data_IF_603381191332
#
_entry.id   IF_603381191332
#
_cell.length_a   1.000
_cell.length_b   1.000
_cell.length_c   1.000
_cell.angle_alpha   90.00
_cell.angle_beta   90.00
_cell.angle_gamma   90.00
#
_symmetry.space_group_name_H-M   'P 1'
#
loop_
_entity.id
_entity.type
_entity.pdbx_description
1 polymer ?
#
# COMPACT_ATOMS: atom_id res chain seq x y z
N UNK A 1 -27.53 -2.36 12.69
CA UNK A 1 -26.61 -2.39 12.08
C UNK A 1 -26.14 -4.09 11.52
N UNK A 2 -26.19 -4.29 10.28
CA UNK A 2 -25.94 -5.78 9.68
C UNK A 2 -24.22 -5.51 9.96
N UNK A 3 -23.00 -6.78 10.46
CA UNK A 3 -21.89 -7.04 10.31
C UNK A 3 -20.86 -6.67 9.10
N UNK A 4 -21.60 -6.09 8.09
CA UNK A 4 -21.37 -6.32 6.55
C UNK A 4 -20.63 -4.82 6.01
N UNK A 5 -21.08 -3.74 6.62
CA UNK A 5 -21.32 -2.02 6.20
C UNK A 5 -19.40 -1.91 6.80
N UNK A 6 -18.95 -2.53 5.82
CA UNK A 6 -17.34 -2.10 6.32
C UNK A 6 -16.59 -0.95 4.83
N UNK A 7 -16.16 -0.40 5.15
CA UNK A 7 -15.57 0.91 3.96
C UNK A 7 -14.44 1.27 3.91
N UNK A 8 -13.43 1.51 3.32
CA UNK A 8 -12.11 2.26 3.59
C UNK A 8 -12.34 3.47 2.51
N UNK A 9 -13.13 4.88 2.86
CA UNK A 9 -13.29 5.64 1.79
C UNK A 9 -13.98 5.67 1.31
N UNK A 10 -14.45 5.65 -0.33
CA UNK A 10 -15.60 4.91 -1.20
C UNK A 10 -15.55 3.82 -1.21
N UNK A 11 -14.46 3.05 -1.19
CA UNK A 11 -14.17 1.77 -1.41
C UNK A 11 -14.99 0.49 -0.10
N UNK A 12 -16.26 -0.10 -0.68
CA UNK A 12 -16.87 -0.81 -0.19
C UNK A 12 -16.27 -2.44 0.05
N UNK A 13 -16.25 -3.10 1.75
CA UNK A 13 -15.89 -4.19 1.49
C UNK A 13 -16.68 -5.04 1.80
N UNK A 14 -16.99 -6.46 1.44
CA UNK A 14 -17.76 -7.53 1.80
C UNK A 14 -17.41 -8.33 2.89
N UNK A 15 -15.99 -8.53 3.11
CA UNK A 15 -16.01 -9.04 4.33
C UNK A 15 -14.93 -8.40 4.98
N UNK A 16 -14.28 -8.65 6.65
CA UNK A 16 -13.38 -8.16 6.98
C UNK A 16 -12.15 -8.74 7.35
N UNK A 17 -12.20 -9.86 6.30
CA UNK A 17 -11.01 -10.80 5.55
C UNK A 17 -10.14 -10.15 5.21
N UNK A 18 -8.95 -9.51 5.47
CA UNK A 18 -7.57 -8.73 4.49
C UNK A 18 -6.67 -9.31 4.42
N UNK A 19 -6.44 -9.33 3.15
CA UNK A 19 -4.57 -10.65 2.70
C UNK A 19 -3.83 -9.47 2.60
N UNK A 20 -2.74 -9.39 3.69
CA UNK A 20 -1.86 -8.62 4.00
C UNK A 20 -0.98 -8.83 2.78
N UNK A 21 -0.26 -7.64 2.26
CA UNK A 21 0.81 -7.23 1.18
C UNK A 21 2.14 -8.22 2.13
N UNK A 22 1.85 -9.60 1.10
CA UNK A 22 3.50 -10.18 1.28
C UNK A 22 4.28 -10.39 -0.25
N UNK A 23 6.08 -10.13 -0.01
CA UNK A 23 6.90 -9.80 -1.10
C UNK A 23 6.82 -11.19 -1.55
N UNK A 24 6.85 -11.29 -2.57
CA UNK A 24 7.49 -12.91 -3.40
C UNK A 24 5.50 -13.35 -3.63
N UNK A 25 5.13 -12.96 -2.73
CA UNK A 25 4.14 -14.13 -2.17
C UNK A 25 2.36 -13.69 -3.16
N UNK A 26 2.29 -12.31 -2.52
CA UNK A 26 0.62 -11.52 -3.17
C UNK A 26 0.74 -11.22 -3.99
N UNK A 27 1.22 -11.49 -5.59
CA UNK A 27 1.36 -11.96 -6.85
C UNK A 27 -0.56 -11.74 -7.31
N UNK A 28 -0.69 -11.36 -8.41
CA UNK A 28 -1.83 -11.04 -9.25
C UNK A 28 -2.83 -12.50 -8.88
N UNK A 29 -1.93 -13.89 -9.46
CA UNK A 29 -2.61 -15.14 -9.71
C UNK A 29 -2.94 -15.07 -7.63
N UNK A 30 -1.88 -15.02 -7.18
CA UNK A 30 -2.28 -15.39 -5.58
C UNK A 30 -3.53 -14.67 -5.12
N UNK A 31 -3.57 -13.04 -5.55
CA UNK A 31 -5.08 -12.09 -4.73
C UNK A 31 -6.00 -13.04 -5.89
N UNK A 32 -6.45 -13.37 -6.82
CA UNK A 32 -7.21 -13.69 -7.55
C UNK A 32 -7.71 -14.92 -6.71
N UNK A 33 -6.95 -16.13 -6.56
CA UNK A 33 -7.26 -17.05 -5.50
C UNK A 33 -7.79 -16.71 -3.79
N UNK A 34 -7.16 -15.87 -3.78
CA UNK A 34 -7.95 -15.18 -1.99
C UNK A 34 -9.43 -14.35 -2.14
N UNK A 35 -9.60 -13.44 -3.51
CA UNK A 35 -10.98 -13.42 -3.67
C UNK A 35 -11.78 -14.69 -4.15
N UNK A 36 -11.53 -15.57 -4.78
CA UNK A 36 -11.99 -16.34 -4.57
C UNK A 36 -12.74 -17.73 -3.70
N UNK A 37 -11.95 -17.45 -2.66
CA UNK A 37 -12.04 -17.84 -1.21
C UNK A 37 -13.07 -16.70 -0.09
N UNK A 38 -13.21 -15.97 -0.85
CA UNK A 38 -13.75 -15.04 -0.04
C UNK A 38 -13.28 -13.80 0.93
N UNK A 39 -12.22 -13.88 0.59
CA UNK A 39 -11.26 -12.32 1.03
C UNK A 39 -12.11 -10.86 0.64
N UNK A 40 -12.42 -10.07 1.60
CA UNK A 40 -12.94 -9.05 1.54
C UNK A 40 -12.02 -7.29 0.68
N UNK A 41 -10.59 -7.66 1.03
CA UNK A 41 -9.73 -6.66 0.09
C UNK A 41 -8.27 -8.02 0.46
N UNK A 42 -7.66 -7.55 -1.08
CA UNK A 42 -6.53 -8.41 -1.14
C UNK A 42 -5.44 -7.03 -1.76
N UNK A 43 -3.76 -7.68 -0.45
CA UNK A 43 -3.03 -6.23 -0.54
C UNK A 43 -2.26 -6.64 -1.76
N UNK A 44 -1.82 -5.67 -2.72
CA UNK A 44 -0.51 -6.16 -3.34
C UNK A 44 0.94 -6.40 -2.87
N UNK A 45 1.83 -6.99 -3.58
CA UNK A 45 3.29 -6.68 -2.57
C UNK A 45 3.23 -5.06 -2.79
N UNK A 46 4.48 -4.76 -2.38
CA UNK A 46 4.85 -3.46 -2.18
C UNK A 46 5.70 -3.33 -3.51
N UNK A 47 5.69 -2.14 -3.96
CA UNK A 47 6.43 -1.67 -5.37
C UNK A 47 6.95 -0.11 -4.68
N UNK A 48 8.37 -0.26 -5.16
CA UNK A 48 9.22 1.15 -4.88
C UNK A 48 8.85 2.70 -6.14
N UNK A 49 8.55 3.19 -5.03
CA UNK A 49 8.61 4.71 -5.29
C UNK A 49 9.70 5.17 -6.73
N UNK A 50 10.79 5.08 -6.52
CA UNK A 50 11.80 5.64 -7.56
C UNK A 50 11.52 4.18 -8.37
N UNK A 51 11.31 2.88 -8.34
CA UNK A 51 11.09 2.19 -9.15
C UNK A 51 10.20 2.26 -10.10
N UNK A 52 9.18 3.29 -9.49
CA UNK A 52 8.26 3.99 -10.70
C UNK A 52 8.22 4.54 -10.84
N UNK A 53 9.48 6.13 -10.55
CA UNK A 53 9.78 7.30 -11.18
C UNK A 53 10.60 7.19 -11.93
N UNK A 54 11.44 5.75 -11.92
CA UNK A 54 12.62 5.71 -13.79
C UNK A 54 11.62 4.86 -14.62
N UNK A 55 10.12 4.54 -14.17
CA UNK A 55 9.61 3.74 -15.01
C UNK A 55 10.35 2.19 -15.25
N UNK A 56 10.58 1.84 -14.48
CA UNK A 56 11.25 0.45 -14.09
C UNK A 56 9.94 -0.77 -14.61
N UNK A 57 10.02 -1.30 -15.89
CA UNK A 57 9.23 -2.34 -16.79
C UNK A 57 8.54 -3.26 -15.64
N UNK A 58 9.70 -3.89 -14.70
CA UNK A 58 9.37 -5.09 -13.71
C UNK A 58 8.05 -4.51 -12.85
N UNK A 59 8.50 -3.12 -12.26
CA UNK A 59 7.49 -2.72 -10.86
C UNK A 59 6.59 -2.36 -11.61
N UNK A 60 6.53 -1.82 -12.95
CA UNK A 60 5.60 -1.37 -13.85
C UNK A 60 4.32 -2.28 -13.73
N UNK A 61 5.07 -3.60 -14.36
CA UNK A 61 4.15 -4.99 -14.31
C UNK A 61 3.35 -5.28 -13.17
N UNK A 62 3.86 -4.78 -11.44
CA UNK A 62 3.58 -5.31 -11.13
C UNK A 62 2.36 -4.85 -9.90
N UNK A 63 1.94 -3.60 -10.87
CA UNK A 63 0.56 -2.38 -10.74
C UNK A 63 0.20 -2.99 -11.36
N UNK A 64 -0.43 -4.23 -11.87
CA UNK A 64 -1.56 -4.57 -12.86
C UNK A 64 -2.48 -5.07 -11.69
N UNK A 65 -3.63 -5.08 -12.01
CA UNK A 65 -4.63 -5.52 -11.46
C UNK A 65 -5.66 -6.67 -12.36
N UNK A 66 -5.69 -7.53 -12.24
CA UNK A 66 -7.37 -8.15 -12.83
C UNK A 66 -8.64 -7.68 -12.03
N UNK A 67 -9.57 -8.09 -13.22
CA UNK A 67 -10.58 -7.27 -12.81
C UNK A 67 -11.61 -8.75 -12.21
N UNK A 68 -11.71 -9.62 -11.63
CA UNK A 68 -11.97 -10.42 -10.30
C UNK A 68 -10.88 -10.23 -9.45
N UNK A 69 -10.35 -9.70 -9.05
CA UNK A 69 -9.45 -9.07 -7.75
C UNK A 69 -9.89 -8.43 -7.07
N UNK A 70 -10.93 -7.62 -7.16
CA UNK A 70 -11.46 -6.11 -6.66
C UNK A 70 -12.08 -6.83 -5.06
N UNK A 71 -12.01 -5.82 -4.48
CA UNK A 71 -11.07 -4.76 -4.33
C UNK A 71 -9.84 -5.26 -3.96
N UNK A 72 -8.80 -4.19 -4.47
CA UNK A 72 -7.28 -4.65 -4.36
C UNK A 72 -6.29 -3.04 -3.96
N UNK A 73 -6.02 -3.73 -2.47
CA UNK A 73 -4.90 -2.24 -2.42
C UNK A 73 -3.54 -2.24 -3.13
N UNK A 74 -3.13 -1.67 -3.79
CA UNK A 74 -1.37 -1.71 -4.30
C UNK A 74 -0.62 -0.63 -2.85
N UNK A 75 -0.12 -1.42 -2.81
CA UNK A 75 1.29 -1.17 -1.67
C UNK A 75 2.26 -0.25 -2.35
N UNK A 76 2.86 1.02 -1.68
CA UNK A 76 4.01 1.43 -2.29
C UNK A 76 5.23 1.94 -0.84
N UNK A 77 6.24 1.65 -1.27
CA UNK A 77 7.16 2.26 0.08
C UNK A 77 8.04 3.06 -0.75
N UNK A 78 8.45 4.09 0.28
CA UNK A 78 9.69 5.47 -0.44
C UNK A 78 9.73 5.99 1.13
N UNK A 79 10.45 7.24 1.19
CA UNK A 79 10.93 8.11 1.56
C UNK A 79 10.12 9.59 1.24
N UNK A 80 11.31 9.62 -0.01
CA UNK A 80 11.09 11.14 -0.64
C UNK A 80 9.88 11.05 -1.06
N UNK A 81 9.30 12.58 -0.68
CA UNK A 81 8.04 12.88 -0.86
C UNK A 81 7.34 13.22 -2.45
N UNK A 82 8.27 13.73 -3.01
CA UNK A 82 8.34 14.31 -4.48
C UNK A 82 7.80 12.56 -5.23
N UNK A 83 8.87 11.38 -5.10
CA UNK A 83 9.00 9.95 -5.64
C UNK A 83 7.55 9.60 -5.07
N UNK A 84 7.34 9.32 -3.81
CA UNK A 84 6.08 8.94 -3.65
C UNK A 84 4.71 9.62 -4.03
N UNK A 85 4.77 10.93 -4.10
CA UNK A 85 3.57 11.43 -4.25
C UNK A 85 3.42 10.98 -6.30
N UNK A 86 4.43 11.02 -7.15
CA UNK A 86 4.76 10.65 -8.14
C UNK A 86 4.22 9.00 -8.39
N UNK A 87 4.59 8.33 -7.33
CA UNK A 87 3.90 7.06 -7.51
C UNK A 87 2.68 6.50 -7.19
N UNK A 88 2.14 7.52 -6.57
CA UNK A 88 0.83 8.01 -6.08
C UNK A 88 0.15 8.50 -7.15
N UNK A 89 -0.08 9.27 -7.92
CA UNK A 89 -0.16 9.36 -9.12
C UNK A 89 -0.21 8.91 -10.16
N UNK A 90 0.85 8.01 -10.65
CA UNK A 90 0.66 7.26 -11.29
C UNK A 90 -0.30 5.90 -11.12
N UNK A 91 0.03 5.59 -10.15
CA UNK A 91 -1.51 4.32 -9.23
C UNK A 91 -2.64 4.98 -9.50
N UNK A 92 -2.90 5.88 -9.37
CA UNK A 92 -4.65 6.79 -9.18
C UNK A 92 -4.91 6.85 -10.75
N UNK A 93 -4.16 6.71 -11.64
CA UNK A 93 -4.45 7.27 -13.03
C UNK A 93 -3.90 6.05 -13.63
N UNK A 94 -3.32 4.92 -13.23
CA UNK A 94 -2.46 4.39 -14.29
C UNK A 94 -2.86 2.73 -13.83
N UNK A 95 -3.43 2.52 -12.86
CA UNK A 95 -3.53 1.06 -12.15
C UNK A 95 -5.17 1.30 -12.12
N UNK A 96 -5.42 -0.09 -12.11
CA UNK A 96 -7.13 -0.12 -11.58
C UNK A 96 -7.21 -1.19 -10.29
N UNK A 97 -6.15 -0.39 -9.27
CA UNK A 97 -6.64 -0.65 -8.28
C UNK A 97 -7.29 0.00 -7.34
N UNK A 98 -7.75 -0.51 -6.01
CA UNK A 98 -9.18 0.63 -5.27
C UNK A 98 -8.59 1.35 -4.43
N UNK A 99 -7.18 1.30 -3.91
CA UNK A 99 -6.77 1.92 -2.57
C UNK A 99 -5.22 1.87 -2.48
N UNK A 100 -4.45 2.75 -2.83
CA UNK A 100 -3.38 3.38 -1.94
C UNK A 100 -2.96 2.86 -0.82
N UNK A 101 -1.87 1.84 -0.97
CA UNK A 101 -1.32 1.74 0.86
C UNK A 101 0.12 2.54 0.91
N UNK A 102 0.30 3.02 2.15
CA UNK A 102 1.99 3.51 2.11
C UNK A 102 2.59 2.24 2.94
N UNK A 103 3.34 1.54 2.70
CA UNK A 103 4.04 0.68 4.23
C UNK A 103 5.73 2.01 4.42
N UNK A 104 4.77 1.61 5.77
CA UNK A 104 5.35 1.60 6.98
C UNK A 104 5.54 0.78 8.03
N UNK A 105 5.98 -0.57 7.60
CA UNK A 105 5.86 -1.66 8.62
C UNK A 105 6.99 -2.53 7.97
N UNK A 106 7.31 -2.47 6.81
CA UNK A 106 8.69 -3.42 6.65
C UNK A 106 9.81 -3.26 7.15
N UNK A 107 10.36 -4.45 7.83
CA UNK A 107 12.14 -4.61 8.62
C UNK A 107 12.55 -4.67 7.78
N UNK A 108 12.64 -4.93 6.37
CA UNK A 108 14.06 -5.51 5.68
C UNK A 108 15.23 -4.38 5.50
N UNK A 109 16.36 -4.99 5.51
CA UNK A 109 17.16 -3.84 5.74
C UNK A 109 17.80 -2.96 4.69
N UNK A 110 17.62 -3.66 3.52
CA UNK A 110 17.46 -2.87 2.32
C UNK A 110 16.62 -1.60 2.10
N UNK A 111 15.60 -1.92 2.78
CA UNK A 111 14.14 -0.43 2.90
C UNK A 111 14.36 0.22 4.20
N UNK A 112 15.03 -0.38 4.93
CA UNK A 112 14.98 0.78 6.75
C UNK A 112 16.50 1.73 5.75
N UNK A 113 17.48 0.93 5.52
CA UNK A 113 18.41 2.01 4.64
C UNK A 113 18.31 2.88 3.97
N UNK A 114 17.03 2.78 3.58
CA UNK A 114 16.72 3.85 2.58
C UNK A 114 15.45 5.08 3.34
N UNK A 115 15.79 4.49 4.72
CA UNK A 115 14.53 5.26 5.16
C UNK A 115 12.79 5.08 4.82
N UNK A 116 12.73 4.12 4.60
CA UNK A 116 11.28 3.86 4.08
C UNK A 116 10.95 2.71 5.06
N UNK A 117 9.70 2.14 4.80
CA UNK A 117 9.25 1.01 5.53
C UNK A 117 8.75 2.05 6.74
N UNK A 118 9.45 0.45 8.18
CA UNK A 118 9.59 0.51 9.25
C UNK A 118 9.94 1.96 9.49
N UNK A 119 11.38 2.25 9.10
CA UNK A 119 12.17 3.48 9.99
C UNK A 119 11.45 4.86 9.74
N UNK A 120 10.16 5.06 8.56
CA UNK A 120 9.08 6.09 8.34
C UNK A 120 8.67 6.01 9.85
N UNK A 121 8.15 5.19 10.51
CA UNK A 121 7.54 5.19 12.39
C UNK A 121 8.81 5.96 13.21
N UNK A 122 9.84 6.12 12.99
CA UNK A 122 11.00 7.14 13.68
C UNK A 122 10.92 8.45 13.58
N UNK A 123 10.10 8.91 12.02
CA UNK A 123 10.14 10.42 11.72
C UNK A 123 8.68 10.88 11.73
N UNK A 124 7.99 10.91 12.72
CA UNK A 124 6.32 10.95 12.71
C UNK A 124 6.09 12.11 11.82
N UNK A 125 6.48 12.87 11.86
CA UNK A 125 6.35 14.46 11.66
C UNK A 125 6.57 14.29 10.20
N UNK A 126 8.06 13.74 9.71
CA UNK A 126 8.19 13.27 8.46
C UNK A 126 6.67 12.57 7.25
N UNK A 127 6.60 11.52 8.02
CA UNK A 127 5.75 10.29 7.52
C UNK A 127 4.19 11.31 7.87
N UNK A 128 3.69 11.68 8.41
CA UNK A 128 2.85 13.23 8.78
C UNK A 128 2.50 13.69 7.17
N UNK A 129 3.53 14.62 6.61
CA UNK A 129 3.69 14.80 6.02
C UNK A 129 3.59 14.66 4.36
N UNK A 130 4.15 13.57 4.48
CA UNK A 130 4.36 12.56 3.47
C UNK A 130 2.95 12.03 2.83
N UNK A 131 1.89 11.21 4.10
CA UNK A 131 0.78 11.36 4.07
C UNK A 131 0.15 11.96 3.89
N UNK A 132 0.10 13.37 4.09
CA UNK A 132 -0.70 14.55 3.89
C UNK A 132 -0.84 14.97 2.06
N UNK A 133 0.73 15.13 1.67
CA UNK A 133 1.14 14.97 0.19
C UNK A 133 0.39 14.03 -0.64
N UNK A 134 0.30 13.05 -0.72
CA UNK A 134 -0.02 11.49 -1.34
C UNK A 134 -1.61 12.27 -1.24
N UNK A 135 -2.51 11.93 0.05
CA UNK A 135 -3.77 12.71 0.07
C UNK A 135 -4.42 13.55 -1.08
N UNK A 136 -3.63 14.34 -0.75
CA UNK A 136 -3.78 15.82 -1.60
C UNK A 136 -4.10 15.49 -3.17
N UNK A 137 -2.97 14.50 -3.53
CA UNK A 137 -2.59 14.20 -4.79
C UNK A 137 -3.13 13.53 -5.63
N UNK A 138 -4.11 12.78 -4.63
CA UNK A 138 -5.02 11.60 -5.67
C UNK A 138 -6.29 11.34 -5.14
N UNK A 139 -7.20 11.02 -5.68
CA UNK A 139 -8.32 10.46 -5.79
C UNK A 139 -9.10 9.72 -4.83
N UNK A 140 -7.73 8.45 -5.15
CA UNK A 140 -8.32 7.02 -4.72
C UNK A 140 -7.85 7.37 -2.95
N UNK A 141 -9.04 6.48 -2.38
CA UNK A 141 -8.63 6.45 -0.42
C UNK A 141 -6.77 5.89 -0.47
N UNK A 142 -6.54 6.55 0.15
CA UNK A 142 -4.78 6.55 0.94
C UNK A 142 -5.20 5.17 2.31
N UNK A 143 -3.99 4.60 2.46
CA UNK A 143 -4.39 3.31 3.83
C UNK A 143 -2.26 4.13 4.30
N UNK A 144 -2.31 3.52 5.10
CA UNK A 144 -0.96 3.34 5.90
C UNK A 144 -1.07 1.90 6.67
N UNK A 145 0.13 1.13 6.10
CA UNK A 145 0.71 0.06 7.12
C UNK A 145 1.58 -0.03 7.78
N UNK A 146 1.27 0.39 9.43
CA UNK A 146 2.32 -0.12 10.37
C UNK A 146 2.51 -1.12 11.04
N UNK A 147 2.84 -1.06 12.05
CA UNK A 147 3.88 -2.00 13.13
C UNK A 147 3.26 -1.18 14.54
N UNK A 148 3.21 -1.81 16.00
CA UNK A 148 2.95 -1.39 17.00
C UNK A 148 3.82 0.58 17.36
N UNK A 149 5.26 0.11 16.55
CA UNK A 149 6.40 1.14 16.74
C UNK A 149 7.69 0.63 15.87
N UNK A 150 8.86 1.13 15.67
CA UNK A 150 9.85 0.52 15.09
C UNK A 150 10.21 -0.32 16.17
N UNK A 151 10.35 -0.34 17.51
CA UNK A 151 10.99 -1.19 18.49
C UNK A 151 10.28 -1.02 19.74
N UNK A 152 10.91 -1.54 20.70
CA UNK A 152 10.35 -1.91 21.90
C UNK A 152 10.24 -0.31 22.78
N UNK A 153 11.08 0.53 22.48
CA UNK A 153 11.58 1.88 23.22
C UNK A 153 10.97 2.57 22.35
N UNK A 154 10.47 2.85 20.93
CA UNK A 154 9.26 3.37 20.19
C UNK A 154 7.95 2.76 19.58
N UNK A 155 7.30 2.92 20.38
CA UNK A 155 5.91 2.10 20.27
C UNK A 155 4.86 3.33 19.94
N UNK A 156 4.40 3.80 18.92
CA UNK A 156 3.73 4.93 18.60
C UNK A 156 2.79 4.77 17.78
N UNK A 157 1.71 3.57 17.32
CA UNK A 157 1.19 3.59 16.54
C UNK A 157 -0.19 3.90 17.03
#
# INVERSE_FOLDING_TARGET
MRATDWQIGSVRLDHRLVIAPMAGVSNIAFRGICRRFGAGLVCAEMVSDKALYYDNARTVHMTQVMEDEHPVSMQIFGHDIDTMVYAAKLLDKHSACDIIDINMGCPVNKVIKSHAGSALMKEPEHAQQLVASIVEAVDKPVTVKIRAGFDSAHINA
#
